data_IF_780457315443
#
_entry.id   IF_780457315443
#
_cell.length_a   1.000
_cell.length_b   1.000
_cell.length_c   1.000
_cell.angle_alpha   90.00
_cell.angle_beta   90.00
_cell.angle_gamma   90.00
#
_symmetry.space_group_name_H-M   'P 1'
#
loop_
_entity.id
_entity.type
_entity.pdbx_description
1 polymer ?
#
# COMPACT_ATOMS: atom_id res chain seq x y z
N UNK A 1 -7.84 29.13 -17.64
CA UNK A 1 -8.78 27.81 -17.77
C UNK A 1 -7.66 26.36 -18.84
N UNK A 2 -7.32 25.64 -17.25
CA UNK A 2 -5.98 24.24 -17.49
C UNK A 2 -7.30 23.09 -17.46
N UNK A 3 -7.24 22.29 -18.96
CA UNK A 3 -8.49 21.62 -19.06
C UNK A 3 -7.29 20.25 -18.30
N UNK A 4 -8.31 20.05 -16.85
CA UNK A 4 -7.86 18.61 -16.60
C UNK A 4 -7.93 17.53 -17.96
N UNK A 5 -7.05 16.98 -18.24
CA UNK A 5 -7.00 15.49 -19.38
C UNK A 5 -7.33 14.70 -18.01
N UNK A 6 -8.62 13.96 -18.35
CA UNK A 6 -9.27 12.67 -18.10
C UNK A 6 -8.43 11.54 -18.28
N UNK A 7 -7.78 11.42 -18.65
CA UNK A 7 -7.36 9.68 -18.89
C UNK A 7 -7.74 8.92 -17.68
N UNK A 8 -9.10 8.44 -18.09
CA UNK A 8 -9.20 6.90 -17.71
C UNK A 8 -8.81 5.93 -18.32
N UNK A 9 -7.61 5.52 -17.88
CA UNK A 9 -7.13 4.19 -18.07
C UNK A 9 -7.92 3.14 -17.56
N UNK A 10 -8.96 2.83 -18.59
CA UNK A 10 -9.75 1.76 -18.52
C UNK A 10 -8.75 0.42 -18.09
N UNK A 11 -8.30 -0.13 -16.94
CA UNK A 11 -8.42 -1.22 -16.41
C UNK A 11 -9.01 -1.85 -15.36
N UNK A 12 -10.31 -2.45 -16.14
CA UNK A 12 -10.90 -4.13 -15.80
C UNK A 12 -9.99 -4.83 -14.72
N UNK A 13 -9.55 -4.15 -13.90
CA UNK A 13 -8.53 -5.34 -12.73
C UNK A 13 -9.40 -6.38 -12.43
N UNK A 14 -10.25 -7.07 -12.98
CA UNK A 14 -11.02 -8.33 -12.22
C UNK A 14 -10.49 -8.17 -10.14
N UNK A 15 -11.76 -8.31 -9.67
CA UNK A 15 -10.96 -8.36 -8.45
C UNK A 15 -11.34 -10.00 -8.05
N UNK A 16 -10.19 -9.96 -8.25
CA UNK A 16 -8.95 -11.01 -7.87
C UNK A 16 -9.59 -12.06 -6.34
N UNK A 17 -10.27 -12.72 -6.52
CA UNK A 17 -11.12 -14.11 -6.27
C UNK A 17 -10.53 -14.02 -4.73
N UNK A 18 -11.44 -13.49 -3.76
CA UNK A 18 -11.95 -13.61 -2.12
C UNK A 18 -11.23 -15.02 -1.57
N UNK A 19 -10.27 -14.95 -1.82
CA UNK A 19 -9.59 -16.60 -0.91
C UNK A 19 -8.31 -15.15 -0.14
N UNK A 20 -8.32 -15.36 1.24
CA UNK A 20 -7.47 -14.68 1.94
C UNK A 20 -6.58 -14.34 1.80
N UNK A 21 -6.05 -13.27 1.98
CA UNK A 21 -5.56 -12.59 0.88
C UNK A 21 -4.00 -11.83 2.00
N UNK A 22 -3.34 -12.69 1.65
CA UNK A 22 -1.88 -13.20 2.51
C UNK A 22 -1.05 -11.76 2.21
N UNK A 23 -0.52 -11.24 2.77
CA UNK A 23 0.10 -10.16 2.96
C UNK A 23 1.77 -10.15 2.59
N UNK A 24 2.45 -11.66 2.62
CA UNK A 24 3.21 -12.22 3.06
C UNK A 24 4.39 -12.03 1.58
N UNK A 25 4.34 -11.45 0.83
CA UNK A 25 5.16 -10.75 -0.19
C UNK A 25 4.70 -9.22 -0.38
N UNK A 26 5.36 -8.51 -1.07
CA UNK A 26 5.86 -6.99 -1.30
C UNK A 26 5.13 -7.03 -2.21
N UNK A 27 4.71 -7.78 -3.01
CA UNK A 27 3.95 -7.54 -4.70
C UNK A 27 2.53 -7.86 -3.75
N UNK A 28 1.97 -8.78 -3.16
CA UNK A 28 0.34 -7.94 -2.43
C UNK A 28 0.36 -6.92 -1.41
N UNK A 29 1.37 -6.45 -0.55
CA UNK A 29 1.83 -5.55 0.09
C UNK A 29 1.10 -4.11 -1.09
N UNK A 30 2.05 -4.48 -2.26
CA UNK A 30 1.82 -3.01 -3.43
C UNK A 30 0.65 -2.94 -3.94
N UNK A 31 -0.26 -4.58 -4.14
CA UNK A 31 -1.63 -4.75 -4.54
C UNK A 31 -2.27 -3.66 -4.10
N UNK A 32 -2.35 -4.02 -2.25
CA UNK A 32 -3.20 -3.52 -2.09
C UNK A 32 -3.05 -2.22 -1.52
N UNK A 33 -1.70 -1.57 -1.70
CA UNK A 33 -1.57 -0.29 -1.22
C UNK A 33 -1.69 0.45 -2.96
N UNK A 34 -1.81 -0.11 -4.01
CA UNK A 34 -2.16 0.43 -5.17
C UNK A 34 -4.29 1.22 -5.06
N UNK A 35 -4.23 0.50 -4.22
CA UNK A 35 -5.73 0.44 -4.28
C UNK A 35 -6.54 0.50 -3.25
N UNK A 36 -5.40 1.33 -2.14
CA UNK A 36 -5.96 1.55 -1.15
C UNK A 36 -7.06 2.62 -0.86
N UNK A 37 -7.31 3.58 -1.77
CA UNK A 37 -8.48 4.19 -1.91
C UNK A 37 -9.81 3.35 -2.17
N UNK A 38 -9.61 2.60 -2.70
CA UNK A 38 -10.72 1.54 -3.42
C UNK A 38 -11.20 0.81 -2.52
N UNK A 39 -10.59 0.78 -1.94
CA UNK A 39 -10.82 -0.72 -0.38
C UNK A 39 -11.40 0.22 0.49
N UNK A 40 -10.74 1.62 0.90
CA UNK A 40 -11.24 2.23 2.13
C UNK A 40 -13.05 2.64 1.39
N UNK A 41 -13.42 2.68 0.03
CA UNK A 41 -14.45 3.06 -0.30
C UNK A 41 -15.60 1.66 -0.28
N UNK A 42 -14.76 0.27 -0.42
CA UNK A 42 -15.96 -0.71 -0.74
C UNK A 42 -15.63 -1.03 0.87
N UNK A 43 -15.24 -0.99 2.00
CA UNK A 43 -15.38 -1.04 3.09
C UNK A 43 -17.08 -0.92 3.93
N UNK A 44 -17.89 0.22 2.61
CA UNK A 44 -19.52 0.71 2.78
C UNK A 44 -20.29 0.15 2.50
N UNK A 45 -19.52 -0.93 1.19
CA UNK A 45 -20.67 -1.81 0.66
C UNK A 45 -20.71 -3.24 0.64
N UNK A 46 -22.03 -3.84 0.78
CA UNK A 46 -21.79 -5.36 1.09
C UNK A 46 -21.19 -6.23 0.99
N UNK A 47 -20.20 -6.47 0.08
CA UNK A 47 -18.68 -7.07 0.03
C UNK A 47 -17.87 -6.58 0.84
N UNK A 48 -18.17 -5.69 1.54
CA UNK A 48 -16.86 -4.87 2.95
C UNK A 48 -16.14 -5.72 3.74
N UNK A 49 -16.56 -6.55 4.06
CA UNK A 49 -16.06 -7.70 5.23
C UNK A 49 -14.82 -7.95 4.76
N UNK A 50 -14.55 -8.49 3.35
CA UNK A 50 -12.88 -8.77 2.88
C UNK A 50 -12.34 -7.55 2.94
N UNK A 51 -12.65 -6.40 2.53
CA UNK A 51 -12.07 -5.05 2.32
C UNK A 51 -11.36 -4.92 3.54
N UNK A 52 -12.34 -5.05 4.78
CA UNK A 52 -12.26 -4.34 5.93
C UNK A 52 -10.78 -4.62 6.67
N UNK A 53 -11.27 -6.64 6.40
CA UNK A 53 -10.18 -7.48 7.36
C UNK A 53 -8.49 -7.11 6.64
N UNK A 54 -8.87 -6.83 5.62
CA UNK A 54 -7.32 -6.79 4.54
C UNK A 54 -6.77 -5.40 4.97
N UNK A 55 -7.70 -4.46 5.09
CA UNK A 55 -7.16 -2.55 5.68
C UNK A 55 -7.03 -3.03 7.25
N UNK A 56 -7.53 -3.81 7.96
CA UNK A 56 -7.23 -3.84 9.41
C UNK A 56 -5.88 -4.64 9.71
N UNK A 57 -5.82 -5.58 8.80
CA UNK A 57 -4.51 -6.43 8.72
C UNK A 57 -3.24 -5.14 8.41
N UNK A 58 -3.30 -4.78 7.05
CA UNK A 58 -2.03 -3.37 6.67
C UNK A 58 -1.95 -2.66 7.98
N UNK A 59 -3.16 -1.77 8.47
CA UNK A 59 -2.68 -0.89 9.85
C UNK A 59 -1.83 -1.18 10.60
N UNK A 60 -2.66 -2.57 11.03
CA UNK A 60 -1.62 -3.53 11.79
C UNK A 60 -0.05 -3.60 11.88
N UNK A 61 0.02 -4.09 10.86
CA UNK A 61 1.25 -4.31 10.31
C UNK A 61 2.07 -3.46 10.16
N UNK A 62 1.35 -2.24 9.43
CA UNK A 62 1.92 -0.47 8.97
C UNK A 62 2.80 0.19 10.36
N UNK A 63 1.92 0.16 11.53
CA UNK A 63 1.71 1.03 12.98
C UNK A 63 2.81 0.09 13.55
N UNK A 64 3.19 -1.38 13.42
CA UNK A 64 4.09 -1.98 13.88
C UNK A 64 5.58 -2.07 13.27
N UNK A 65 5.59 -2.09 11.75
CA UNK A 65 6.66 -1.74 11.15
C UNK A 65 7.84 -1.05 11.34
N UNK A 66 6.88 -0.01 12.61
CA UNK A 66 8.61 1.11 12.64
C UNK A 66 9.44 1.90 11.79
N UNK A 67 8.18 2.37 10.63
CA UNK A 67 8.70 3.03 9.38
C UNK A 67 9.05 4.14 9.89
N UNK A 68 10.31 5.22 9.80
CA UNK A 68 10.87 6.57 10.28
C UNK A 68 10.24 7.71 9.16
N UNK A 69 9.72 8.79 9.61
CA UNK A 69 8.98 9.42 9.41
C UNK A 69 9.04 10.02 7.58
N UNK A 70 10.42 9.57 7.09
CA UNK A 70 10.68 10.02 5.60
C UNK A 70 10.00 8.79 4.59
N UNK A 71 9.97 7.57 5.71
CA UNK A 71 9.44 6.17 4.51
C UNK A 71 7.97 6.26 4.75
N UNK A 72 7.38 6.85 6.07
CA UNK A 72 5.84 7.08 5.90
C UNK A 72 5.50 8.58 4.92
N UNK A 73 5.91 8.95 4.78
CA UNK A 73 5.88 10.18 4.33
C UNK A 73 5.39 9.91 2.40
N UNK A 74 6.56 8.75 2.30
CA UNK A 74 7.10 8.55 0.83
C UNK A 74 5.74 7.81 0.35
N UNK A 75 5.36 6.56 1.62
CA UNK A 75 4.38 5.65 1.29
C UNK A 75 3.03 7.04 0.74
N UNK A 76 2.95 7.73 1.85
CA UNK A 76 1.41 8.74 1.44
C UNK A 76 1.50 9.22 0.57
N UNK A 77 2.49 10.10 -0.05
CA UNK A 77 2.56 10.97 -1.46
C UNK A 77 2.20 10.15 -2.74
N UNK A 78 3.06 8.78 -2.50
CA UNK A 78 2.59 7.74 -3.51
C UNK A 78 1.44 7.26 -3.48
N UNK A 79 0.89 6.39 -2.56
CA UNK A 79 -0.35 5.32 -2.21
C UNK A 79 -1.74 6.16 -1.80
N UNK A 80 -1.53 7.33 -1.16
CA UNK A 80 -2.74 7.62 -0.37
C UNK A 80 -2.91 9.33 -1.36
N UNK A 81 -2.14 9.99 -1.86
CA UNK A 81 -2.18 11.12 -2.68
C UNK A 81 -2.10 10.93 -4.01
N UNK A 82 -1.43 9.96 -4.68
CA UNK A 82 -1.68 9.48 -6.22
C UNK A 82 -0.13 9.93 -6.75
N UNK A 83 0.39 10.58 -6.16
CA UNK A 83 2.08 11.42 -6.78
C UNK A 83 2.96 9.89 -7.22
N UNK A 84 3.16 10.19 -8.13
CA UNK A 84 4.08 9.77 -9.33
C UNK A 84 5.38 9.31 -8.26
N UNK A 85 6.25 8.73 -8.38
CA UNK A 85 7.56 8.14 -7.43
C UNK A 85 8.68 9.56 -7.79
N UNK A 86 8.56 10.41 -9.15
CA UNK A 86 8.99 11.35 -10.09
C UNK A 86 8.82 12.72 -9.23
N UNK A 87 7.27 12.70 -8.87
CA UNK A 87 6.72 14.14 -8.42
C UNK A 87 7.09 13.73 -6.85
N UNK A 88 6.93 13.05 -6.26
CA UNK A 88 7.03 12.50 -4.67
C UNK A 88 9.04 12.96 -4.25
N UNK A 89 9.33 12.65 -5.38
CA UNK A 89 11.19 12.66 -5.19
C UNK A 89 11.43 14.30 -5.66
N UNK A 90 10.50 15.31 -6.81
CA UNK A 90 10.92 16.33 -6.54
C UNK A 90 10.28 16.98 -5.49
N UNK A 91 9.03 16.34 -4.66
CA UNK A 91 8.40 17.35 -3.59
C UNK A 91 9.25 17.11 -2.25
N UNK A 92 10.09 16.06 -2.21
CA UNK A 92 10.96 15.75 -1.41
C UNK A 92 12.36 16.02 -1.22
N UNK A 93 12.75 16.76 -2.60
CA UNK A 93 13.99 17.21 -3.05
C UNK A 93 15.55 16.58 -3.42
N UNK A 94 14.94 15.10 -3.37
CA UNK A 94 15.70 13.79 -3.47
C UNK A 94 15.84 13.03 -5.23
N UNK A 95 16.14 12.48 -5.30
CA UNK A 95 16.27 10.99 -5.80
C UNK A 95 15.66 10.28 -6.20
N UNK A 96 14.95 9.85 -7.32
CA UNK A 96 13.70 9.18 -7.84
C UNK A 96 14.16 7.34 -7.46
N UNK A 97 15.46 7.22 -7.58
CA UNK A 97 15.82 6.16 -6.98
C UNK A 97 16.03 5.84 -5.43
N UNK A 98 15.95 7.16 -4.94
CA UNK A 98 16.30 7.00 -3.02
C UNK A 98 14.61 6.92 -2.87
N UNK A 99 13.81 7.20 -3.46
CA UNK A 99 12.23 6.99 -3.14
C UNK A 99 12.10 6.00 -2.90
N UNK A 100 12.10 5.13 -4.65
CA UNK A 100 11.86 3.64 -4.79
C UNK A 100 12.81 2.91 -3.70
N UNK A 101 14.05 3.57 -3.08
CA UNK A 101 14.37 2.53 -2.31
C UNK A 101 14.05 2.76 -0.71
N UNK A 102 13.42 3.64 -0.78
CA UNK A 102 12.18 3.92 0.49
C UNK A 102 11.30 3.42 0.81
N UNK A 103 10.83 3.41 -0.54
CA UNK A 103 9.33 2.17 -0.88
C UNK A 103 9.84 0.93 -0.66
N UNK A 104 10.72 0.43 -1.14
CA UNK A 104 11.21 -1.36 -1.05
C UNK A 104 11.61 -1.45 0.37
N UNK A 105 12.42 -0.67 1.15
CA UNK A 105 12.45 -1.05 2.49
C UNK A 105 11.41 -1.18 3.41
N UNK A 106 10.44 0.12 2.88
CA UNK A 106 9.42 -0.28 3.87
C UNK A 106 8.08 -1.02 3.58
N UNK A 107 8.13 -1.56 2.37
CA UNK A 107 7.76 -3.12 1.95
C UNK A 107 7.81 -3.75 2.65
N UNK A 108 9.58 -4.62 3.12
CA UNK A 108 9.89 -5.18 3.09
C UNK A 108 9.58 -5.64 5.06
N UNK A 109 9.65 -3.67 5.46
CA UNK A 109 9.00 -3.89 7.20
C UNK A 109 8.13 -4.28 7.48
N UNK A 110 6.83 -3.87 6.67
CA UNK A 110 5.93 -4.10 6.72
C UNK A 110 4.96 -5.49 6.53
N UNK A 111 5.80 -5.99 5.85
CA UNK A 111 5.89 -7.30 5.28
C UNK A 111 5.94 -8.49 6.59
N UNK A 112 7.12 -8.12 6.97
CA UNK A 112 8.09 -8.69 8.13
C UNK A 112 7.03 -8.34 9.40
N UNK A 113 6.81 -7.29 9.86
CA UNK A 113 5.55 -6.91 10.52
C UNK A 113 4.15 -7.68 10.66
N UNK A 114 3.96 -8.32 9.29
CA UNK A 114 2.79 -9.01 9.12
C UNK A 114 2.99 -10.01 9.59
N UNK A 115 4.62 -10.60 9.16
CA UNK A 115 4.49 -12.09 9.23
C UNK A 115 4.29 -12.39 10.50
N UNK A 116 5.37 -11.34 11.51
CA UNK A 116 5.18 -11.96 13.24
C UNK A 116 4.15 -11.81 13.83
N UNK A 117 2.83 -11.12 13.39
CA UNK A 117 1.71 -11.05 13.78
C UNK A 117 1.14 -12.71 13.51
N UNK A 118 1.27 -13.31 12.87
CA UNK A 118 0.63 -14.10 12.10
C UNK A 118 0.67 -15.70 13.52
N UNK A 119 -0.02 -16.54 13.73
CA UNK A 119 -0.05 -17.12 15.10
C UNK A 119 0.51 -18.35 14.24
N UNK A 120 1.92 -18.50 14.77
CA UNK A 120 2.37 -19.82 14.11
C UNK A 120 3.95 -20.20 13.32
N UNK A 121 4.61 -18.95 13.36
CA UNK A 121 5.87 -18.66 12.79
C UNK A 121 6.96 -18.18 14.16
N UNK A 122 6.95 -18.57 15.14
CA UNK A 122 8.01 -18.65 16.15
C UNK A 122 9.06 -20.07 15.64
N UNK A 123 10.26 -19.72 15.18
CA UNK A 123 10.91 -20.83 14.69
C UNK A 123 10.95 -21.53 15.30
N UNK A 124 11.19 -22.88 14.46
CA UNK A 124 11.92 -24.30 15.16
C UNK A 124 13.71 -23.56 14.99
#
# INVERSE_FOLDING_TARGET
MVGYRHQISNQGGNIMGIGKFKMDTSKELQGVLSNINQLSSLRYTSSGYDASDILIDYLRAYEKAGLTEKQEKIINLVYKREYTQKEAAEILGCSQQAVQQHIKASFKKIVEAYKGDLPGEQGK
#
